data_IF_043904989282
#
_entry.id   IF_043904989282
#
_cell.length_a   1.000
_cell.length_b   1.000
_cell.length_c   1.000
_cell.angle_alpha   90.00
_cell.angle_beta   90.00
_cell.angle_gamma   90.00
#
_symmetry.space_group_name_H-M   'P 1'
#
loop_
_entity.id
_entity.type
_entity.pdbx_description
1 polymer ?
#
# COMPACT_ATOMS: atom_id res chain seq x y z
N UNK A 1 7.61 77.93 -42.42
CA UNK A 1 7.82 76.16 -42.45
C UNK A 1 7.85 76.03 -41.10
N UNK A 2 6.94 75.20 -40.94
CA UNK A 2 7.33 74.16 -39.46
C UNK A 2 8.04 72.96 -39.21
N UNK A 3 8.95 73.00 -38.67
CA UNK A 3 9.89 72.08 -38.23
C UNK A 3 9.81 71.87 -36.68
N UNK A 4 9.54 70.33 -36.39
CA UNK A 4 8.92 69.80 -35.16
C UNK A 4 10.30 69.53 -34.06
N UNK A 5 10.25 69.58 -33.10
CA UNK A 5 11.48 68.85 -31.79
C UNK A 5 10.80 67.26 -31.98
N UNK A 6 12.15 66.76 -31.33
CA UNK A 6 11.89 65.15 -30.94
C UNK A 6 12.71 65.14 -30.34
N UNK A 7 12.00 65.20 -28.40
CA UNK A 7 12.46 64.63 -27.46
C UNK A 7 12.70 63.31 -27.52
N UNK A 8 14.06 62.78 -26.46
CA UNK A 8 14.19 61.01 -26.63
C UNK A 8 13.36 60.97 -25.24
N UNK A 9 12.56 60.00 -25.39
CA UNK A 9 12.23 59.71 -23.70
C UNK A 9 13.30 58.22 -24.02
N UNK A 10 13.58 57.93 -22.85
CA UNK A 10 14.55 57.08 -22.11
C UNK A 10 13.00 56.13 -21.37
N UNK A 11 12.81 54.92 -22.22
CA UNK A 11 11.87 54.08 -21.35
C UNK A 11 13.39 53.18 -20.61
N UNK A 12 13.17 53.19 -19.00
CA UNK A 12 13.68 52.21 -18.83
C UNK A 12 13.02 51.09 -17.97
N UNK A 13 12.83 49.84 -18.86
CA UNK A 13 12.55 48.61 -18.77
C UNK A 13 12.89 47.58 -16.84
N UNK A 14 11.92 48.24 -16.10
CA UNK A 14 11.89 47.21 -14.62
C UNK A 14 11.41 45.53 -14.96
N UNK A 15 12.73 44.67 -15.29
CA UNK A 15 12.38 42.94 -15.10
C UNK A 15 11.83 42.82 -13.86
N UNK A 16 10.30 42.82 -14.09
CA UNK A 16 9.77 42.04 -12.60
C UNK A 16 10.12 39.99 -12.73
N UNK A 17 11.72 39.81 -11.72
CA UNK A 17 11.70 38.44 -11.11
C UNK A 17 10.72 37.72 -10.87
N UNK A 18 10.56 36.62 -11.66
CA UNK A 18 9.07 35.67 -10.92
C UNK A 18 10.44 34.94 -10.13
N UNK A 19 10.57 34.98 -8.67
CA UNK A 19 11.19 33.64 -8.00
C UNK A 19 10.28 32.75 -8.10
N UNK A 20 10.97 31.61 -8.71
CA UNK A 20 10.09 30.06 -8.66
C UNK A 20 10.32 29.48 -7.14
N UNK A 21 9.62 29.98 -6.47
CA UNK A 21 9.68 29.08 -5.06
C UNK A 21 9.75 27.65 -5.50
N UNK A 22 10.64 26.81 -6.00
CA UNK A 22 10.84 25.41 -5.51
C UNK A 22 10.54 24.93 -4.70
N UNK A 23 9.66 24.66 -4.21
CA UNK A 23 8.80 23.68 -3.32
C UNK A 23 10.12 22.51 -2.72
N UNK A 24 10.60 22.75 -1.57
CA UNK A 24 11.79 21.83 -1.54
C UNK A 24 10.72 20.53 -0.77
N UNK A 25 11.52 19.30 -1.42
CA UNK A 25 11.16 18.06 -1.13
C UNK A 25 10.87 17.56 0.69
N UNK A 26 9.47 17.90 1.04
CA UNK A 26 9.40 17.78 2.61
C UNK A 26 10.36 16.60 2.35
N UNK A 27 10.70 16.51 3.78
CA UNK A 27 11.50 15.57 4.46
C UNK A 27 10.74 14.34 5.27
N UNK A 28 10.91 13.42 4.07
CA UNK A 28 9.97 12.27 4.26
C UNK A 28 10.50 11.66 5.53
N UNK A 29 10.07 11.30 6.33
CA UNK A 29 10.41 10.85 7.47
C UNK A 29 10.28 9.14 7.53
N UNK A 30 11.17 8.45 7.83
CA UNK A 30 10.71 6.63 7.32
C UNK A 30 10.47 6.28 9.04
N UNK A 31 10.05 6.05 9.07
CA UNK A 31 9.28 4.91 10.62
C UNK A 31 9.74 3.70 10.20
N UNK A 32 10.36 3.17 11.35
CA UNK A 32 11.31 1.86 11.17
C UNK A 32 10.21 0.49 11.67
N UNK A 33 10.59 -0.29 10.99
CA UNK A 33 9.77 -1.54 10.46
C UNK A 33 9.15 -2.16 12.06
N UNK A 34 7.80 -1.96 12.08
CA UNK A 34 6.93 -3.18 12.94
C UNK A 34 7.07 -4.44 12.63
N UNK A 35 7.54 -5.44 12.96
CA UNK A 35 7.27 -6.69 12.91
C UNK A 35 5.73 -7.16 13.42
N UNK A 36 5.15 -8.17 12.54
CA UNK A 36 3.63 -8.21 13.05
C UNK A 36 3.42 -9.92 12.46
N UNK A 37 2.86 -10.57 13.31
CA UNK A 37 2.13 -11.45 13.12
C UNK A 37 0.55 -11.56 12.48
N UNK A 38 0.27 -12.39 11.56
CA UNK A 38 -1.48 -12.00 10.98
C UNK A 38 -1.58 -14.25 10.80
N UNK A 39 -2.26 -14.12 11.32
CA UNK A 39 -3.27 -15.53 11.64
C UNK A 39 -3.49 -15.33 10.27
N UNK A 40 -4.04 -16.81 9.63
CA UNK A 40 -5.16 -16.72 8.69
C UNK A 40 -6.42 -17.38 8.99
N UNK A 41 -6.44 -17.93 10.55
CA UNK A 41 -8.02 -18.30 11.10
C UNK A 41 -8.46 -17.11 11.39
N UNK A 42 -8.35 -15.63 11.50
CA UNK A 42 -8.69 -14.78 11.96
C UNK A 42 -8.88 -13.60 10.42
N UNK A 43 -10.20 -12.72 10.36
CA UNK A 43 -10.36 -11.67 9.47
C UNK A 43 -9.62 -10.39 9.62
N UNK A 44 -10.02 -9.40 9.54
CA UNK A 44 -8.78 -8.10 9.08
C UNK A 44 -8.33 -7.60 10.48
N UNK A 45 -6.97 -7.77 10.64
CA UNK A 45 -6.14 -7.64 11.62
C UNK A 45 -5.34 -6.40 11.47
N UNK A 46 -5.63 -5.40 12.40
CA UNK A 46 -5.00 -4.27 12.45
C UNK A 46 -3.13 -4.46 12.66
N UNK A 47 -2.41 -3.68 11.31
CA UNK A 47 -0.74 -3.78 12.01
C UNK A 47 -0.62 -2.85 12.91
N UNK A 48 -1.23 -2.21 13.41
CA UNK A 48 -0.92 -0.95 14.34
C UNK A 48 0.08 0.27 14.19
N UNK A 49 -0.55 0.52 12.40
CA UNK A 49 0.04 1.84 11.92
C UNK A 49 -1.13 2.18 11.09
N UNK A 50 -0.84 3.48 11.41
CA UNK A 50 -2.27 4.42 11.08
C UNK A 50 -1.42 5.22 9.68
N UNK A 51 -2.63 5.66 8.88
CA UNK A 51 -1.13 6.49 7.66
C UNK A 51 -2.35 7.60 7.18
N UNK A 52 -1.49 8.57 6.68
CA UNK A 52 -2.69 9.82 6.32
C UNK A 52 -2.43 9.58 4.30
N UNK A 53 -3.31 10.16 3.67
CA UNK A 53 -3.30 10.38 2.52
C UNK A 53 -1.56 10.80 2.10
N UNK A 54 -1.34 9.77 1.04
CA UNK A 54 0.14 10.46 0.33
C UNK A 54 1.18 9.90 1.41
N UNK A 55 0.92 8.81 2.43
CA UNK A 55 1.92 8.14 2.85
C UNK A 55 1.82 6.71 2.22
N UNK A 56 3.48 6.52 1.88
CA UNK A 56 4.08 4.92 1.51
C UNK A 56 4.35 4.24 2.55
N UNK A 57 3.53 2.95 2.38
CA UNK A 57 3.46 2.00 3.06
C UNK A 57 4.18 1.12 2.55
N UNK A 58 5.28 0.35 3.15
CA UNK A 58 5.84 -1.38 2.47
C UNK A 58 5.97 -1.82 3.63
N UNK A 59 5.20 -3.00 3.19
CA UNK A 59 4.83 -4.76 2.99
C UNK A 59 6.33 -5.44 2.73
N UNK A 60 6.82 -6.33 3.81
CA UNK A 60 7.41 -7.24 3.39
C UNK A 60 7.10 -8.07 4.27
N UNK A 61 6.81 -9.37 3.30
CA UNK A 61 6.99 -10.73 4.19
C UNK A 61 8.30 -11.78 4.93
N UNK A 62 8.36 -11.96 5.78
CA UNK A 62 9.15 -12.40 6.65
C UNK A 62 9.69 -13.22 7.66
N UNK A 63 8.64 -14.37 7.09
CA UNK A 63 8.74 -15.33 7.60
C UNK A 63 7.56 -15.84 7.74
N UNK A 64 7.24 -17.53 8.50
CA UNK A 64 5.87 -18.23 8.50
C UNK A 64 5.56 -18.68 7.92
N UNK A 65 4.16 -19.46 7.97
CA UNK A 65 3.49 -20.09 6.83
C UNK A 65 1.56 -20.36 7.28
N UNK A 66 1.28 -20.07 6.55
CA UNK A 66 -0.32 -20.28 6.75
C UNK A 66 -0.98 -21.70 5.58
N UNK A 67 -1.95 -21.90 5.27
CA UNK A 67 -2.71 -22.84 4.41
C UNK A 67 -4.40 -22.25 4.69
N UNK A 68 -5.23 -21.98 3.58
CA UNK A 68 -6.76 -22.02 3.84
C UNK A 68 -7.25 -23.43 4.19
N UNK A 69 -6.65 -24.76 4.03
CA UNK A 69 -7.72 -25.94 4.77
C UNK A 69 -5.99 -26.41 4.83
N UNK A 70 -5.92 -26.74 6.38
CA UNK A 70 -5.10 -27.24 6.54
C UNK A 70 -5.29 -28.93 6.40
N UNK A 71 -6.73 -29.43 6.06
CA UNK A 71 -7.16 -30.75 5.44
C UNK A 71 -6.43 -31.26 4.15
N UNK A 72 -6.94 -30.64 3.38
CA UNK A 72 -6.31 -30.55 1.79
C UNK A 72 -5.41 -29.90 1.15
N UNK A 73 -5.07 -28.48 1.66
CA UNK A 73 -3.89 -27.54 0.94
C UNK A 73 -2.51 -27.75 1.56
N UNK A 74 -1.42 -27.55 0.77
CA UNK A 74 0.11 -27.52 1.29
C UNK A 74 0.15 -26.19 2.12
N UNK A 75 0.74 -25.98 3.52
CA UNK A 75 1.01 -24.67 3.51
C UNK A 75 1.96 -23.86 2.65
N UNK A 76 1.71 -22.64 2.15
CA UNK A 76 2.29 -21.15 1.69
C UNK A 76 2.70 -20.04 2.32
N UNK A 77 3.65 -19.35 1.95
CA UNK A 77 3.92 -18.14 2.09
C UNK A 77 2.67 -16.94 2.05
N UNK A 78 2.97 -15.79 2.41
CA UNK A 78 2.27 -15.15 1.94
C UNK A 78 1.88 -14.50 0.43
N UNK A 79 2.89 -14.67 -0.28
CA UNK A 79 2.50 -14.71 -1.78
C UNK A 79 0.95 -16.01 -1.88
N UNK A 80 1.05 -16.94 -1.37
CA UNK A 80 -0.43 -17.50 -1.82
C UNK A 80 -0.11 -18.72 -2.74
N UNK A 81 -1.39 -19.47 -3.37
CA UNK A 81 -1.20 -20.62 -3.64
C UNK A 81 -0.68 -20.30 -5.24
N UNK A 82 -0.45 -21.36 -5.71
CA UNK A 82 0.39 -21.54 -7.39
C UNK A 82 -1.29 -21.80 -7.59
N UNK A 83 -1.13 -21.21 -9.08
CA UNK A 83 -2.48 -21.30 -9.53
C UNK A 83 -2.75 -22.38 -9.95
N UNK A 84 -2.11 -23.33 -10.28
CA UNK A 84 -2.79 -25.13 -10.67
C UNK A 84 -3.13 -25.25 -8.87
N UNK A 85 -3.18 -25.24 -7.76
CA UNK A 85 -3.75 -25.15 -6.46
C UNK A 85 -5.12 -24.40 -6.37
N UNK A 86 -4.54 -23.01 -6.37
CA UNK A 86 -5.38 -22.10 -6.38
C UNK A 86 -7.02 -22.30 -7.57
N UNK A 87 -6.73 -22.92 -8.34
CA UNK A 87 -8.28 -23.25 -9.21
C UNK A 87 -8.81 -24.56 -8.32
N UNK A 88 -8.47 -24.85 -7.48
CA UNK A 88 -8.78 -26.49 -7.02
C UNK A 88 -9.91 -25.98 -5.94
N UNK A 89 -9.77 -24.71 -4.88
CA UNK A 89 -9.85 -24.06 -3.34
C UNK A 89 -11.62 -23.38 -4.39
N UNK A 90 -12.13 -23.32 -3.50
CA UNK A 90 -14.01 -22.73 -3.82
C UNK A 90 -13.51 -21.46 -4.29
N UNK A 91 -13.89 -20.84 -5.66
CA UNK A 91 -13.33 -19.30 -5.51
C UNK A 91 -14.08 -18.30 -5.21
N UNK A 92 -15.19 -18.54 -5.03
CA UNK A 92 -16.87 -17.77 -4.07
C UNK A 92 -15.66 -16.82 -2.39
N UNK A 93 -14.52 -17.65 -2.18
CA UNK A 93 -14.25 -17.18 -0.71
C UNK A 93 -13.34 -16.25 -1.17
N UNK A 94 -12.98 -16.09 -2.38
CA UNK A 94 -11.84 -14.70 -2.63
C UNK A 94 -11.94 -13.11 -2.26
N UNK A 95 -11.68 -12.57 -1.32
CA UNK A 95 -12.05 -11.14 -1.55
C UNK A 95 -11.31 -10.67 -2.64
N UNK A 96 -10.02 -10.31 -3.11
CA UNK A 96 -9.64 -9.92 -4.48
C UNK A 96 -9.96 -11.33 -5.32
N UNK A 97 -10.59 -11.42 -5.99
CA UNK A 97 -11.23 -12.43 -6.77
C UNK A 97 -10.26 -12.40 -7.55
N UNK A 98 -9.16 -11.34 -8.26
CA UNK A 98 -8.65 -12.03 -9.45
C UNK A 98 -6.54 -11.86 -9.04
N UNK A 99 -6.87 -12.45 -7.73
CA UNK A 99 -5.38 -13.30 -6.78
C UNK A 99 -5.56 -14.31 -5.91
N UNK A 100 -4.69 -14.67 -6.01
CA UNK A 100 -4.96 -16.42 -5.22
C UNK A 100 -5.43 -16.44 -3.68
N UNK A 101 -5.84 -17.89 -3.59
CA UNK A 101 -6.03 -17.69 -2.06
C UNK A 101 -4.62 -17.68 -1.21
N UNK A 102 -4.67 -17.64 -0.26
CA UNK A 102 -3.30 -17.42 0.32
C UNK A 102 -2.42 -16.64 0.45
N UNK A 103 -2.84 -15.78 -0.67
CA UNK A 103 -2.15 -15.09 -0.68
C UNK A 103 -2.33 -13.63 0.37
N UNK A 104 -1.44 -12.29 1.11
CA UNK A 104 -1.57 -11.54 1.86
C UNK A 104 -2.59 -10.32 0.84
N UNK A 105 -3.51 -9.53 1.78
CA UNK A 105 -4.05 -8.92 1.39
C UNK A 105 -3.86 -7.65 2.34
N UNK A 106 -4.03 -6.53 2.13
CA UNK A 106 -4.41 -5.19 2.97
C UNK A 106 -5.38 -4.54 2.84
N UNK A 107 -6.39 -3.80 3.70
CA UNK A 107 -6.54 -2.67 3.70
C UNK A 107 -7.03 -1.38 4.58
N UNK A 108 -6.95 -0.69 3.80
CA UNK A 108 -6.97 0.83 4.91
C UNK A 108 -8.29 1.43 4.54
N UNK A 109 -9.09 2.12 5.45
CA UNK A 109 -10.45 2.11 5.13
C UNK A 109 -11.07 1.38 4.14
N UNK A 110 -11.65 2.35 3.49
CA UNK A 110 -12.61 1.61 2.15
C UNK A 110 -11.69 0.74 1.00
N UNK A 111 -10.06 0.74 0.88
CA UNK A 111 -9.34 0.42 -0.16
C UNK A 111 -8.74 -0.88 0.15
N UNK A 112 -8.57 -2.00 -1.23
CA UNK A 112 -8.32 -3.08 -0.73
C UNK A 112 -7.13 -3.19 -1.64
N UNK A 113 -5.80 -3.73 -1.30
CA UNK A 113 -4.21 -3.89 -2.04
C UNK A 113 -4.06 -5.36 -1.81
N UNK A 114 -3.27 -5.60 -3.20
CA UNK A 114 -2.53 -7.04 -2.73
C UNK A 114 -1.53 -6.57 -2.29
N UNK A 115 -1.29 -7.39 -1.39
CA UNK A 115 0.31 -7.86 -0.55
C UNK A 115 1.19 -8.75 -1.13
N UNK A 116 0.87 -10.17 -0.98
CA UNK A 116 1.63 -11.21 -1.33
C UNK A 116 2.58 -11.29 -0.86
N UNK A 117 4.23 -11.27 -0.79
CA UNK A 117 5.11 -11.36 -0.78
C UNK A 117 5.66 -9.61 -0.34
N UNK A 118 5.44 -9.12 -0.83
CA UNK A 118 5.70 -7.65 -1.14
C UNK A 118 4.94 -6.75 -1.42
N UNK A 119 4.43 -5.26 -0.99
CA UNK A 119 3.80 -4.54 -1.61
C UNK A 119 4.81 -3.29 -1.06
N UNK A 120 4.43 -2.09 -2.04
CA UNK A 120 4.72 -0.51 -1.62
C UNK A 120 3.16 0.11 -1.93
N UNK A 121 2.42 0.40 -0.92
CA UNK A 121 0.96 0.97 -1.31
C UNK A 121 1.37 2.78 -1.10
N UNK A 122 0.49 3.07 -1.34
CA UNK A 122 0.08 4.60 -1.51
C UNK A 122 -0.84 4.83 -0.87
N UNK A 123 -1.11 5.58 0.15
CA UNK A 123 -2.26 5.69 1.15
C UNK A 123 -3.27 6.73 0.52
N UNK A 124 -4.26 6.18 -0.13
CA UNK A 124 -5.37 7.36 -0.45
C UNK A 124 -6.10 7.88 0.33
N UNK A 125 -6.58 7.21 1.57
CA UNK A 125 -7.28 7.65 2.59
C UNK A 125 -6.52 7.40 3.57
N UNK A 126 -7.22 8.47 4.78
CA UNK A 126 -6.61 7.99 6.16
C UNK A 126 -7.21 6.74 6.97
N UNK A 127 -6.01 6.26 8.05
CA UNK A 127 -6.53 5.14 8.14
C UNK A 127 -5.84 3.79 8.99
N UNK A 128 -6.28 2.87 9.64
CA UNK A 128 -5.26 1.62 10.20
C UNK A 128 -5.54 0.68 9.16
N UNK A 129 -3.49 0.55 8.93
CA UNK A 129 -3.65 -0.44 8.32
C UNK A 129 -4.02 -2.06 8.80
N UNK A 130 -5.15 -2.59 7.87
CA UNK A 130 -5.61 -3.98 8.37
C UNK A 130 -5.36 -5.18 7.33
N UNK A 131 -4.41 -6.03 7.60
CA UNK A 131 -4.25 -7.26 6.53
C UNK A 131 -4.67 -8.74 7.43
N UNK A 132 -4.91 -9.43 6.34
CA UNK A 132 -5.29 -10.79 6.29
C UNK A 132 -5.04 -11.96 5.39
N UNK A 133 -5.23 -12.93 5.17
CA UNK A 133 -4.82 -14.17 4.05
C UNK A 133 -6.18 -13.92 3.31
N UNK A 134 -6.29 -13.80 1.66
CA UNK A 134 -7.35 -13.85 1.02
C UNK A 134 -8.20 -14.99 0.54
N UNK A 135 -8.83 -14.86 1.81
CA UNK A 135 -10.16 -15.63 1.92
C UNK A 135 -11.63 -15.34 3.03
N UNK A 136 -12.48 -15.46 2.51
CA UNK A 136 -13.54 -14.66 2.85
C UNK A 136 -13.99 -14.89 4.46
N UNK A 137 -14.87 -14.36 5.86
CA UNK A 137 -15.11 -14.56 6.61
C UNK A 137 -15.71 -15.73 7.05
N UNK A 138 -16.57 -16.35 5.96
CA UNK A 138 -17.37 -17.89 6.01
C UNK A 138 -16.17 -18.47 5.74
N UNK A 139 -15.24 -18.77 5.17
CA UNK A 139 -13.91 -19.41 4.86
C UNK A 139 -12.91 -20.02 5.82
N UNK A 140 -12.72 -19.28 6.97
CA UNK A 140 -11.78 -19.12 7.75
C UNK A 140 -11.96 -19.83 8.66
N UNK A 141 -12.92 -21.02 8.56
CA UNK A 141 -13.03 -22.01 9.38
C UNK A 141 -12.00 -23.69 9.60
N UNK A 142 -11.31 -23.66 8.44
CA UNK A 142 -10.44 -24.58 8.46
C UNK A 142 -8.75 -24.11 7.76
N UNK A 143 -8.98 -22.85 8.06
CA UNK A 143 -7.91 -22.14 7.68
C UNK A 143 -6.86 -22.26 8.89
N UNK A 144 -5.51 -22.31 8.89
CA UNK A 144 -4.67 -22.61 9.75
C UNK A 144 -2.73 -21.68 9.76
N UNK A 145 -2.68 -21.90 10.48
CA UNK A 145 -0.97 -20.88 10.92
C UNK A 145 -0.95 -19.72 10.46
N UNK A 146 0.72 -19.00 10.53
CA UNK A 146 0.26 -17.44 10.79
C UNK A 146 1.37 -17.15 9.94
N UNK A 147 2.04 -15.79 8.97
CA UNK A 147 2.95 -15.40 8.51
C UNK A 147 3.38 -14.14 8.92
N UNK A 148 4.20 -13.73 9.25
CA UNK A 148 5.20 -12.73 9.85
C UNK A 148 5.48 -11.84 8.45
N UNK A 149 5.50 -10.28 8.90
CA UNK A 149 5.35 -9.49 8.14
C UNK A 149 6.46 -8.18 8.71
N UNK A 150 7.34 -7.40 8.06
CA UNK A 150 7.76 -6.19 8.66
C UNK A 150 7.05 -5.02 7.53
N UNK A 151 7.06 -4.20 8.19
CA UNK A 151 6.03 -3.20 7.37
C UNK A 151 6.99 -0.99 8.18
N UNK A 152 7.06 -1.04 7.38
CA UNK A 152 7.49 0.50 7.19
C UNK A 152 6.67 1.80 6.20
N UNK A 153 6.55 2.45 6.94
CA UNK A 153 5.82 4.17 6.23
C UNK A 153 7.10 4.96 6.21
N UNK A 154 6.55 5.89 5.43
CA UNK A 154 7.09 6.95 4.85
C UNK A 154 6.67 8.06 4.58
N UNK A 155 6.43 8.82 5.70
CA UNK A 155 5.30 9.85 5.41
C UNK A 155 5.56 11.19 4.74
N UNK A 156 4.79 11.95 3.72
CA UNK A 156 5.11 12.77 2.33
C UNK A 156 4.24 14.10 3.37
#
# INVERSE_FOLDING_TARGET
>A
MRSKLATLFLATLTAAGCVLAGASPASATSHYGKSKWISAEKGWQHAGVYVEPGDMVRIRYAGGRWTVDYREFPYVSSAGYARHIDRRIYQRCKILSRHPHGSMIARINGDYYRVGSRALIQAREAGFLQLRVNDANGCLGDNDGSVRVKISVTDY
#
